data_IF_661238925638
#
_entry.id   IF_661238925638
#
_cell.length_a   1.000
_cell.length_b   1.000
_cell.length_c   1.000
_cell.angle_alpha   90.00
_cell.angle_beta   90.00
_cell.angle_gamma   90.00
#
_symmetry.space_group_name_H-M   'P 1'
#
loop_
_entity.id
_entity.type
_entity.pdbx_description
1 polymer ?
#
# COMPACT_ATOMS: atom_id res chain seq x y z
N UNK A 1 9.94 -18.53 -5.97
CA UNK A 1 8.49 -17.97 -5.52
C UNK A 1 8.14 -16.93 -6.76
N UNK A 2 7.61 -17.27 -8.13
CA UNK A 2 7.39 -16.41 -8.80
C UNK A 2 6.52 -15.66 -8.05
N UNK A 3 6.67 -14.32 -8.37
CA UNK A 3 5.35 -13.30 -7.86
C UNK A 3 5.00 -12.55 -9.13
N UNK A 4 3.87 -13.29 -9.86
CA UNK A 4 3.26 -13.08 -11.08
C UNK A 4 2.40 -11.39 -11.20
N UNK A 5 3.09 -10.76 -12.14
CA UNK A 5 2.56 -9.24 -11.85
C UNK A 5 1.04 -9.33 -12.44
N UNK A 6 0.11 -8.80 -12.30
CA UNK A 6 -1.29 -8.20 -12.40
C UNK A 6 -1.34 -7.70 -13.15
N UNK A 7 -1.75 -7.96 -15.01
CA UNK A 7 -1.96 -7.28 -15.38
C UNK A 7 -3.81 -6.48 -15.39
N UNK A 8 -4.26 -7.06 -14.82
CA UNK A 8 -5.83 -6.58 -14.32
C UNK A 8 -6.00 -5.43 -13.19
N UNK A 9 -6.59 -4.61 -13.68
CA UNK A 9 -7.17 -3.54 -12.78
C UNK A 9 -7.23 -4.46 -11.34
N UNK A 10 -6.73 -3.68 -10.21
CA UNK A 10 -6.39 -3.61 -8.66
C UNK A 10 -7.36 -4.44 -7.88
N UNK A 11 -8.47 -4.55 -8.55
CA UNK A 11 -10.19 -4.93 -8.08
C UNK A 11 -10.37 -6.18 -8.17
N UNK A 12 -9.84 -6.71 -9.93
CA UNK A 12 -10.38 -7.83 -10.70
C UNK A 12 -10.02 -9.06 -9.54
N UNK A 13 -11.63 -9.49 -9.68
CA UNK A 13 -11.60 -11.00 -9.44
C UNK A 13 -11.23 -12.00 -10.12
N UNK A 14 -11.12 -12.02 -11.34
CA UNK A 14 -10.62 -12.82 -12.49
C UNK A 14 -9.66 -13.98 -11.84
N UNK A 15 -8.38 -13.07 -11.45
CA UNK A 15 -6.91 -14.12 -10.57
C UNK A 15 -8.06 -14.67 -9.42
N UNK A 16 -8.34 -14.82 -8.56
CA UNK A 16 -9.12 -15.55 -7.36
C UNK A 16 -9.97 -16.64 -8.16
N UNK A 17 -10.38 -16.55 -9.46
CA UNK A 17 -10.82 -18.07 -9.95
C UNK A 17 -10.23 -18.53 -10.66
N UNK A 18 -9.16 -18.33 -11.73
CA UNK A 18 -8.07 -18.51 -12.33
C UNK A 18 -6.64 -18.98 -11.64
N UNK A 19 -6.47 -18.88 -10.55
CA UNK A 19 -5.95 -19.55 -9.63
C UNK A 19 -5.44 -20.38 -8.12
N UNK A 20 -5.56 -21.59 -8.47
CA UNK A 20 -5.68 -22.66 -7.12
C UNK A 20 -4.31 -23.13 -6.36
N UNK A 21 -4.52 -23.10 -5.36
CA UNK A 21 -5.45 -22.28 -4.50
C UNK A 21 -5.91 -20.80 -4.98
N UNK A 22 -6.91 -20.54 -4.83
CA UNK A 22 -7.55 -18.79 -5.15
C UNK A 22 -6.97 -17.94 -4.28
N UNK A 23 -5.43 -18.20 -3.78
CA UNK A 23 -4.56 -17.25 -3.07
C UNK A 23 -4.41 -15.61 -3.57
N UNK A 24 -4.64 -14.71 -3.42
CA UNK A 24 -4.48 -13.20 -3.62
C UNK A 24 -2.44 -13.16 -4.11
N UNK A 25 -2.44 -13.09 -5.56
CA UNK A 25 -1.03 -13.15 -6.14
C UNK A 25 0.13 -12.04 -4.75
N UNK A 26 -0.56 -10.96 -4.52
CA UNK A 26 0.09 -10.20 -3.76
C UNK A 26 -0.56 -9.38 -3.31
N UNK A 27 0.52 -8.23 -1.66
CA UNK A 27 -0.73 -7.56 -0.83
C UNK A 27 -1.47 -6.35 -1.64
N UNK A 28 -0.53 -6.18 -2.49
CA UNK A 28 -0.69 -4.86 -2.82
C UNK A 28 -2.06 -4.52 -4.17
N UNK A 29 -2.64 -5.78 -4.38
CA UNK A 29 -3.95 -5.66 -5.32
C UNK A 29 -5.27 -5.70 -3.79
N UNK A 30 -6.26 -5.08 -4.33
CA UNK A 30 -7.53 -5.11 -3.39
C UNK A 30 -7.55 -6.61 -2.10
N UNK A 31 -7.57 -7.54 -3.20
CA UNK A 31 -7.69 -8.86 -2.34
C UNK A 31 -6.89 -9.45 -1.41
N UNK A 32 -5.60 -8.98 -1.75
CA UNK A 32 -4.60 -9.61 -0.92
C UNK A 32 -4.41 -8.59 0.33
N UNK A 33 -4.83 -6.78 -0.06
CA UNK A 33 -4.76 -5.99 1.43
C UNK A 33 -5.80 -6.41 1.97
N UNK A 34 -7.02 -7.07 1.75
CA UNK A 34 -8.15 -7.21 2.50
C UNK A 34 -7.50 -8.72 3.43
N UNK A 35 -7.23 -9.61 2.77
CA UNK A 35 -6.41 -10.83 3.56
C UNK A 35 -5.69 -10.06 4.37
N UNK A 36 -4.61 -9.37 4.48
CA UNK A 36 -3.69 -8.77 4.92
C UNK A 36 -4.49 -8.10 6.75
N UNK A 37 -5.27 -6.94 6.00
CA UNK A 37 -6.27 -6.60 6.77
C UNK A 37 -6.80 -7.40 8.16
N UNK A 38 -7.24 -8.52 7.98
CA UNK A 38 -7.87 -9.89 8.48
C UNK A 38 -7.00 -10.14 9.63
N UNK A 39 -5.55 -10.33 9.36
CA UNK A 39 -4.40 -10.53 10.22
C UNK A 39 -3.68 -9.60 11.29
N UNK A 40 -4.59 -7.94 11.18
CA UNK A 40 -3.76 -7.33 11.72
C UNK A 40 -4.46 -7.89 13.28
N UNK A 41 -3.54 -7.41 14.15
CA UNK A 41 -3.72 -7.96 15.73
C UNK A 41 -4.33 -7.23 16.58
N UNK A 42 -5.50 -7.88 17.32
CA UNK A 42 -6.74 -7.46 18.15
C UNK A 42 -7.43 -8.07 18.63
N UNK A 43 -8.06 -7.72 19.94
CA UNK A 43 -9.32 -8.52 20.24
C UNK A 43 -10.85 -8.04 19.91
N UNK A 44 -10.98 -6.42 19.28
CA UNK A 44 -11.92 -6.01 18.88
C UNK A 44 -11.24 -5.36 17.41
N UNK A 45 -12.23 -4.68 17.14
CA UNK A 45 -12.40 -3.98 15.89
C UNK A 45 -11.34 -2.37 15.90
N UNK A 46 -11.56 -2.01 17.65
CA UNK A 46 -11.33 -0.64 18.28
C UNK A 46 -9.64 -0.78 17.93
N UNK A 47 -9.45 -2.36 18.71
CA UNK A 47 -7.87 -2.71 18.93
C UNK A 47 -7.02 -2.71 17.83
N UNK A 48 -7.67 -3.64 16.90
CA UNK A 48 -7.14 -3.22 15.50
C UNK A 48 -6.70 -1.90 14.84
N UNK A 49 -7.65 -1.28 15.14
CA UNK A 49 -7.87 0.25 14.25
C UNK A 49 -6.79 0.92 15.27
N UNK A 50 -6.43 0.98 16.61
CA UNK A 50 -5.65 1.50 17.43
C UNK A 50 -4.01 1.00 17.25
N UNK A 51 -3.66 -0.46 16.57
CA UNK A 51 -2.46 -1.03 16.65
C UNK A 51 -2.40 -0.22 15.27
N UNK A 52 -2.95 -0.48 14.12
CA UNK A 52 -2.61 -0.01 12.90
C UNK A 52 -1.95 1.43 13.04
N UNK A 53 -2.85 2.44 13.71
CA UNK A 53 -2.29 3.23 13.64
C UNK A 53 -1.29 3.99 14.34
N UNK A 54 -1.38 3.51 15.46
CA UNK A 54 0.13 3.31 15.98
C UNK A 54 1.53 3.39 15.79
N UNK A 55 1.36 1.80 14.49
CA UNK A 55 2.22 1.88 13.93
C UNK A 55 2.56 2.88 12.98
N UNK A 56 1.85 3.51 12.29
CA UNK A 56 1.86 4.46 10.88
C UNK A 56 2.51 5.58 11.66
N UNK A 57 1.91 5.84 12.81
CA UNK A 57 2.37 7.22 13.79
C UNK A 57 3.72 7.28 14.35
N UNK A 58 4.19 6.08 14.71
CA UNK A 58 5.84 5.40 14.59
C UNK A 58 6.59 5.24 13.20
N UNK A 59 5.89 5.19 12.50
CA UNK A 59 6.68 5.58 10.97
C UNK A 59 6.72 6.23 10.46
N UNK A 60 6.27 7.56 10.86
CA UNK A 60 5.51 8.78 10.14
C UNK A 60 6.33 9.85 11.77
N UNK A 61 6.63 9.25 12.64
CA UNK A 61 6.91 10.19 13.64
C UNK A 61 6.13 11.47 13.94
N UNK A 62 4.88 11.27 13.81
CA UNK A 62 3.57 12.12 13.77
C UNK A 62 2.42 11.59 14.45
N UNK A 63 1.98 12.02 15.60
CA UNK A 63 1.15 11.63 16.52
C UNK A 63 -0.56 12.09 16.06
N UNK A 64 -0.17 12.83 15.26
CA UNK A 64 -1.57 13.56 14.95
C UNK A 64 -2.19 12.71 13.09
N UNK A 65 -1.12 11.84 12.61
CA UNK A 65 -2.08 10.88 11.81
C UNK A 65 -3.60 9.90 12.48
N UNK A 66 -4.41 10.32 11.82
CA UNK A 66 -5.98 9.37 12.16
C UNK A 66 -6.46 9.62 10.75
N UNK A 67 -7.70 8.92 10.78
CA UNK A 67 -8.45 9.33 9.06
C UNK A 67 -9.50 9.71 9.25
N UNK A 68 -9.91 9.97 8.04
CA UNK A 68 -11.21 10.60 7.40
C UNK A 68 -12.43 9.70 7.92
N UNK A 69 -13.72 10.11 8.43
CA UNK A 69 -14.44 9.44 8.86
C UNK A 69 -15.43 9.70 7.55
N UNK A 70 -15.80 10.65 7.25
CA UNK A 70 -16.37 10.51 5.94
C UNK A 70 -15.77 10.30 4.60
N UNK A 71 -14.59 9.75 4.96
CA UNK A 71 -13.92 8.82 3.48
C UNK A 71 -14.55 7.55 4.10
N UNK A 72 -14.11 6.86 5.02
CA UNK A 72 -14.52 6.18 5.84
C UNK A 72 -15.77 5.49 5.42
N UNK A 73 -16.48 6.32 5.85
CA UNK A 73 -17.86 5.56 5.95
C UNK A 73 -18.58 5.55 4.65
N UNK A 74 -18.29 6.43 3.51
CA UNK A 74 -18.68 7.05 2.09
C UNK A 74 -18.29 5.36 1.30
N UNK A 75 -16.69 5.45 1.47
CA UNK A 75 -16.58 3.89 1.13
C UNK A 75 -16.96 2.61 1.63
N UNK A 76 -17.28 2.45 2.82
CA UNK A 76 -17.47 1.39 3.46
C UNK A 76 -18.99 0.95 2.93
N UNK A 77 -20.04 2.03 2.71
CA UNK A 77 -21.17 1.63 1.87
C UNK A 77 -21.56 1.32 0.58
N UNK A 78 -19.98 1.81 -0.11
CA UNK A 78 -20.35 1.91 -1.85
C UNK A 78 -19.12 0.43 -1.88
N UNK A 79 -18.50 -0.39 -0.69
CA UNK A 79 -17.60 -1.73 -1.20
C UNK A 79 -18.15 -2.98 -1.38
N UNK A 80 -19.00 -3.02 -2.17
CA UNK A 80 -19.75 -4.06 -2.91
C UNK A 80 -18.88 -5.46 -3.20
N UNK A 81 -17.61 -4.81 -4.25
CA UNK A 81 -16.84 -5.60 -4.90
C UNK A 81 -15.65 -5.93 -3.82
N UNK A 82 -15.45 -5.65 -3.30
CA UNK A 82 -14.58 -5.94 -1.93
C UNK A 82 -15.32 -6.95 -0.80
N UNK A 83 -16.61 -6.88 -0.54
CA UNK A 83 -17.02 -7.76 0.13
C UNK A 83 -17.56 -9.10 -1.04
N UNK A 84 -17.73 -9.04 -1.95
CA UNK A 84 -17.60 -10.29 -2.90
C UNK A 84 -16.43 -10.45 -2.52
N UNK A 85 -15.29 -10.15 -2.84
CA UNK A 85 -14.21 -10.97 -3.02
C UNK A 85 -13.55 -11.80 -1.47
N UNK A 86 -14.18 -10.81 0.01
CA UNK A 86 -13.85 -11.41 1.06
C UNK A 86 -14.76 -13.08 1.81
N UNK A 87 -15.49 -12.84 0.80
CA UNK A 87 -17.07 -13.96 1.19
C UNK A 87 -16.84 -14.94 -0.33
N UNK A 88 -15.90 -14.60 -1.16
CA UNK A 88 -14.71 -15.10 -1.90
C UNK A 88 -14.26 -16.63 -1.17
N UNK A 89 -13.26 -15.74 -0.98
CA UNK A 89 -12.14 -16.08 -0.48
C UNK A 89 -12.15 -16.44 1.02
N UNK A 90 -13.17 -16.33 1.84
CA UNK A 90 -13.91 -16.66 3.59
C UNK A 90 -14.05 -18.47 2.58
N UNK A 91 -15.18 -18.80 1.40
CA UNK A 91 -15.58 -19.82 1.29
C UNK A 91 -14.41 -20.85 1.04
N UNK A 92 -12.76 -20.66 0.46
CA UNK A 92 -11.95 -21.30 0.18
C UNK A 92 -11.15 -21.20 1.20
N UNK A 93 -11.60 -20.60 2.58
CA UNK A 93 -10.72 -20.83 3.78
C UNK A 93 -9.00 -19.96 3.81
N UNK A 94 -8.92 -18.92 3.04
CA UNK A 94 -8.33 -17.97 2.60
C UNK A 94 -8.04 -16.99 3.79
N UNK A 95 -9.37 -16.24 3.59
CA UNK A 95 -9.96 -15.31 4.66
C UNK A 95 -10.47 -15.75 5.88
N UNK A 96 -9.87 -15.40 7.22
CA UNK A 96 -10.63 -15.34 8.30
C UNK A 96 -11.00 -14.45 8.86
N UNK A 97 -12.03 -14.34 10.04
CA UNK A 97 -12.77 -13.18 10.43
C UNK A 97 -13.98 -12.92 10.22
N UNK A 98 -14.77 -12.18 10.46
CA UNK A 98 -15.91 -11.44 9.96
C UNK A 98 -15.54 -10.21 8.83
N UNK A 99 -16.72 -10.37 8.25
CA UNK A 99 -16.24 -9.44 6.05
C UNK A 99 -16.53 -8.56 6.65
N UNK A 100 -17.36 -7.53 7.64
CA UNK A 100 -17.89 -6.54 7.58
C UNK A 100 -16.94 -6.04 8.89
N UNK A 101 -15.96 -6.34 9.55
CA UNK A 101 -15.50 -6.13 10.67
C UNK A 101 -13.60 -5.97 9.98
N UNK A 102 -13.40 -6.87 8.83
CA UNK A 102 -12.49 -6.57 8.31
C UNK A 102 -12.68 -5.44 6.74
N UNK A 103 -14.01 -5.34 6.75
CA UNK A 103 -14.21 -4.21 5.54
C UNK A 103 -14.00 -2.98 5.97
N UNK A 104 -15.22 -2.91 7.79
CA UNK A 104 -14.77 -1.36 8.56
C UNK A 104 -13.20 -0.77 8.62
N UNK A 105 -12.74 -2.01 8.77
CA UNK A 105 -10.65 -1.48 9.04
C UNK A 105 -10.44 -1.45 8.16
N UNK A 106 -10.31 -2.25 6.68
CA UNK A 106 -9.89 -1.95 5.66
C UNK A 106 -10.29 -0.26 4.74
N UNK A 107 -11.50 0.09 4.97
CA UNK A 107 -12.12 1.62 4.38
C UNK A 107 -11.46 2.60 5.34
N UNK A 108 -11.56 2.33 6.44
CA UNK A 108 -10.23 2.99 7.65
C UNK A 108 -9.07 3.10 7.54
N UNK A 109 -8.55 2.34 6.95
CA UNK A 109 -7.28 1.99 6.63
C UNK A 109 -7.08 3.01 5.57
N UNK A 110 -7.43 2.97 4.51
CA UNK A 110 -7.84 3.63 2.92
C UNK A 110 -7.81 5.02 3.58
N UNK A 111 -9.18 5.69 4.30
CA UNK A 111 -9.31 6.83 4.60
C UNK A 111 -7.65 7.15 5.57
N UNK A 112 -7.13 6.51 5.78
CA UNK A 112 -5.77 7.52 6.65
C UNK A 112 -5.48 8.80 6.38
N UNK A 113 -5.29 9.81 7.16
CA UNK A 113 -4.81 11.46 6.54
C UNK A 113 -3.34 11.84 6.33
N UNK A 114 -3.13 11.86 5.63
CA UNK A 114 -1.01 11.52 5.63
C UNK A 114 -0.86 12.80 4.71
N UNK A 115 0.35 13.70 5.07
CA UNK A 115 0.83 14.42 4.16
C UNK A 115 2.04 14.23 3.29
N UNK A 116 2.31 14.19 1.68
CA UNK A 116 3.60 14.58 1.29
C UNK A 116 4.68 14.07 2.35
N UNK A 117 4.65 15.11 3.61
CA UNK A 117 6.27 14.78 4.43
C UNK A 117 5.76 13.45 5.11
N UNK A 118 4.49 13.07 5.67
CA UNK A 118 4.18 11.61 6.19
C UNK A 118 5.08 10.27 5.62
N UNK A 119 4.33 10.87 4.04
CA UNK A 119 5.27 9.63 2.96
C UNK A 119 6.47 9.30 2.96
N UNK A 120 6.90 11.12 2.51
CA UNK A 120 8.61 10.65 2.75
C UNK A 120 9.23 10.21 3.75
N UNK A 121 8.48 10.46 5.18
CA UNK A 121 9.46 9.90 6.87
C UNK A 121 9.19 8.41 6.37
N UNK A 122 7.72 7.94 6.09
CA UNK A 122 7.55 6.36 5.59
C UNK A 122 8.63 5.88 4.92
N UNK A 123 8.98 6.55 3.76
CA UNK A 123 9.70 5.76 2.69
C UNK A 123 10.76 5.94 3.11
N UNK A 124 11.25 7.13 4.08
CA UNK A 124 13.20 6.69 4.34
C UNK A 124 13.18 5.77 5.31
N UNK A 125 12.37 5.68 6.37
CA UNK A 125 12.38 4.08 7.32
C UNK A 125 12.32 2.80 6.40
N UNK A 126 11.37 2.71 4.82
CA UNK A 126 11.79 1.77 3.80
C UNK A 126 13.59 1.82 3.58
N UNK A 127 13.65 2.86 3.31
CA UNK A 127 15.00 3.19 2.20
C UNK A 127 16.14 3.11 3.37
N UNK A 128 16.17 2.87 4.75
CA UNK A 128 17.24 2.64 5.81
C UNK A 128 16.53 1.43 6.51
N UNK A 129 16.33 0.82 5.83
CA UNK A 129 16.17 -1.11 6.04
C UNK A 129 14.79 -1.20 7.15
N UNK A 130 14.25 -0.42 7.25
CA UNK A 130 12.95 -0.44 8.30
C UNK A 130 13.24 0.39 10.24
N UNK A 131 14.51 1.09 9.81
CA UNK A 131 15.08 1.76 10.70
C UNK A 131 14.21 3.25 10.58
N UNK A 132 14.05 3.42 12.02
CA UNK A 132 13.42 5.24 11.65
C UNK A 132 14.60 5.78 11.88
N UNK A 133 14.80 7.58 11.05
CA UNK A 133 15.93 7.98 10.92
C UNK A 133 16.25 9.07 12.50
N UNK A 134 14.98 9.38 12.95
CA UNK A 134 15.27 10.31 13.51
C UNK A 134 15.60 9.52 15.28
N UNK A 135 14.74 8.51 15.64
CA UNK A 135 14.69 7.87 16.98
C UNK A 135 15.51 7.02 16.83
N UNK A 136 16.37 6.45 15.77
CA UNK A 136 17.09 5.22 15.60
C UNK A 136 16.56 3.71 15.74
N UNK A 137 15.16 3.41 16.03
CA UNK A 137 14.19 2.45 16.59
C UNK A 137 14.01 1.21 14.93
N UNK A 138 14.17 0.22 15.28
CA UNK A 138 14.06 -0.96 14.03
C UNK A 138 12.19 -0.85 13.96
N UNK A 139 11.64 -0.04 13.62
CA UNK A 139 10.21 -0.32 13.45
C UNK A 139 9.94 -1.23 12.55
N UNK A 140 10.19 -2.04 11.82
CA UNK A 140 10.20 -3.03 10.89
C UNK A 140 10.91 -3.53 10.83
N UNK A 141 11.24 -5.26 10.84
CA UNK A 141 12.09 -5.97 10.24
C UNK A 141 12.84 -6.13 9.33
N UNK A 142 14.56 -5.61 8.62
CA UNK A 142 15.01 -5.38 7.55
C UNK A 142 14.51 -6.73 6.93
N UNK A 143 14.68 -8.02 6.93
CA UNK A 143 14.06 -9.05 5.90
C UNK A 143 12.43 -8.41 5.80
N UNK A 144 11.52 -8.08 6.15
CA UNK A 144 10.35 -7.29 6.27
C UNK A 144 10.14 -6.54 5.38
N UNK A 145 10.89 -5.52 5.69
CA UNK A 145 11.19 -4.01 5.01
C UNK A 145 11.51 -4.44 3.49
N UNK A 146 12.71 -5.33 3.11
CA UNK A 146 13.16 -6.10 1.74
C UNK A 146 12.03 -6.52 1.04
N UNK A 147 11.19 -7.29 1.66
CA UNK A 147 9.88 -7.71 1.17
C UNK A 147 9.08 -6.80 0.31
N UNK A 148 8.84 -5.36 1.38
CA UNK A 148 7.87 -4.84 0.67
C UNK A 148 8.10 -3.53 -0.48
N UNK A 149 9.49 -3.45 -0.16
CA UNK A 149 10.50 -3.11 -1.58
C UNK A 149 10.72 -3.67 -2.41
N UNK A 150 10.61 -5.03 -2.45
CA UNK A 150 10.18 -5.76 -3.85
C UNK A 150 8.55 -5.49 -4.08
N UNK A 151 7.70 -5.91 -3.59
CA UNK A 151 6.23 -5.64 -3.53
C UNK A 151 5.85 -4.35 -4.15
N UNK A 152 6.79 -3.40 -3.91
CA UNK A 152 6.46 -2.09 -4.35
C UNK A 152 7.54 -1.99 -6.05
N UNK A 153 8.22 -2.78 -6.19
CA UNK A 153 8.78 -2.52 -7.08
C UNK A 153 7.93 -3.30 -8.52
N UNK A 154 7.65 -4.54 -7.86
CA UNK A 154 6.99 -5.48 -9.04
C UNK A 154 5.16 -5.01 -8.80
N UNK A 155 4.31 -4.28 -7.91
CA UNK A 155 3.17 -4.01 -8.09
C UNK A 155 2.39 -2.46 -7.57
N UNK A 156 3.76 -2.45 -7.32
CA UNK A 156 3.27 -1.21 -6.25
C UNK A 156 2.61 0.16 -7.20
N UNK A 157 3.03 0.34 -8.27
CA UNK A 157 2.04 1.26 -9.46
C UNK A 157 1.00 0.30 -10.11
N UNK A 158 0.40 -0.79 -9.93
CA UNK A 158 -1.06 -1.97 -10.35
C UNK A 158 0.00 -1.90 -11.84
N UNK A 159 -0.92 -2.08 -12.78
CA UNK A 159 -0.79 -1.85 -14.07
C UNK A 159 0.15 -1.67 -14.74
N UNK A 160 1.12 -0.26 -14.22
CA UNK A 160 1.65 0.46 -14.53
C UNK A 160 3.26 -0.33 -14.40
N UNK A 161 3.35 -1.09 -13.22
CA UNK A 161 4.04 -1.45 -12.39
C UNK A 161 5.83 -1.69 -13.40
N UNK A 162 5.65 -2.70 -14.65
CA UNK A 162 6.39 -2.84 -14.96
C UNK A 162 7.29 -1.71 -15.99
N UNK A 163 6.46 -0.69 -16.65
CA UNK A 163 6.53 0.32 -17.41
C UNK A 163 7.58 1.25 -16.42
N UNK A 164 6.63 1.46 -15.36
CA UNK A 164 7.60 2.52 -14.39
C UNK A 164 9.08 1.71 -13.34
N UNK A 165 8.60 0.52 -13.93
CA UNK A 165 10.38 0.00 -13.45
C UNK A 165 11.71 0.47 -14.34
N UNK A 166 10.95 0.32 -15.76
CA UNK A 166 11.90 0.50 -16.40
C UNK A 166 12.05 1.98 -16.68
N UNK A 167 11.31 2.95 -16.57
CA UNK A 167 11.04 4.62 -16.81
C UNK A 167 12.01 4.99 -15.37
N UNK A 168 11.19 4.67 -14.49
CA UNK A 168 11.84 5.45 -12.95
C UNK A 168 12.81 4.65 -12.04
N UNK A 169 12.33 3.52 -12.25
CA UNK A 169 13.46 2.50 -11.46
C UNK A 169 13.68 2.56 -10.09
N UNK A 170 12.29 3.15 -9.43
CA UNK A 170 12.43 3.29 -7.79
C UNK A 170 11.20 2.67 -7.42
N UNK A 171 11.61 1.93 -6.52
CA UNK A 171 10.09 1.23 -5.43
C UNK A 171 9.28 2.21 -5.24
N UNK A 172 7.91 2.65 -5.08
CA UNK A 172 7.13 3.11 -5.39
C UNK A 172 5.61 2.68 -5.19
N UNK A 173 4.75 3.53 -4.25
CA UNK A 173 3.57 2.65 -4.29
C UNK A 173 2.75 4.21 -4.78
N UNK A 174 1.26 3.79 -5.29
CA UNK A 174 0.75 5.13 -5.73
C UNK A 174 -0.76 4.75 -4.69
N UNK A 175 -1.40 5.85 -4.67
CA UNK A 175 -2.81 5.97 -4.20
C UNK A 175 -3.89 6.23 -5.02
N UNK A 176 -5.06 5.94 -4.92
CA UNK A 176 -6.23 6.55 -5.73
C UNK A 176 -6.66 8.08 -5.30
N UNK A 177 -6.18 8.49 -4.37
CA UNK A 177 -6.40 9.72 -3.50
C UNK A 177 -5.16 10.99 -4.67
N UNK A 178 -4.33 10.07 -5.32
CA UNK A 178 -3.20 11.07 -5.84
C UNK A 178 -2.04 11.42 -5.16
N UNK A 179 -1.61 10.56 -3.87
CA UNK A 179 -0.66 9.89 -3.11
C UNK A 179 0.58 9.55 -3.51
N UNK A 180 1.58 9.27 -3.57
CA UNK A 180 2.63 8.90 -4.09
C UNK A 180 3.87 8.68 -3.03
N UNK A 181 4.11 7.10 -2.92
CA UNK A 181 5.40 7.07 -2.08
C UNK A 181 6.24 6.48 -2.48
N UNK A 182 7.44 6.89 -2.61
CA UNK A 182 8.34 6.64 -3.28
C UNK A 182 10.05 5.84 -2.31
N UNK A 183 10.67 5.54 -2.70
CA UNK A 183 11.73 4.95 -1.88
C UNK A 183 13.37 4.82 -2.97
N UNK A 184 14.32 5.86 -2.32
CA UNK A 184 15.36 6.34 -2.82
C UNK A 184 16.44 5.49 -2.59
N UNK A 185 17.21 4.66 -3.16
CA UNK A 185 18.48 3.87 -3.21
C UNK A 185 19.64 4.90 -1.88
N UNK A 186 18.98 5.77 -2.35
CA UNK A 186 20.45 7.16 -1.14
C UNK A 186 19.73 7.21 0.22
N UNK A 187 19.18 6.56 0.98
CA UNK A 187 19.20 6.58 2.23
C UNK A 187 17.66 7.84 2.49
N UNK A 188 16.48 8.08 1.63
CA UNK A 188 15.51 8.82 1.84
C UNK A 188 14.50 8.49 1.25
N UNK A 189 13.36 8.92 1.83
CA UNK A 189 11.86 8.79 0.95
C UNK A 189 11.41 9.58 0.60
N UNK A 190 10.55 9.46 -0.95
CA UNK A 190 9.65 10.69 -2.00
C UNK A 190 8.07 10.45 -1.36
N UNK A 191 7.57 11.75 -1.24
CA UNK A 191 6.23 11.74 -0.14
C UNK A 191 6.03 12.84 -1.54
N UNK A 192 4.91 12.36 -2.34
CA UNK A 192 3.94 13.34 -3.49
C UNK A 192 2.84 12.93 -3.04
N UNK A 193 2.17 14.32 -3.61
CA UNK A 193 1.03 14.63 -3.69
C UNK A 193 0.59 15.30 -5.26
N UNK A 194 -0.27 14.32 -6.19
CA UNK A 194 -1.13 14.80 -6.92
C UNK A 194 -2.63 14.46 -7.23
N UNK A 195 -3.67 15.57 -7.17
CA UNK A 195 -4.94 14.43 -6.91
C UNK A 195 -5.59 14.38 -8.28
N UNK A 196 -4.81 14.56 -9.85
CA UNK A 196 -4.73 14.46 -11.58
C UNK A 196 -4.89 13.42 -11.50
N UNK A 197 -5.88 12.24 -11.76
CA UNK A 197 -5.24 10.83 -11.97
C UNK A 197 -5.34 10.56 -13.49
N UNK A 198 -4.34 9.39 -14.03
CA UNK A 198 -4.59 9.04 -15.95
C UNK A 198 -5.64 7.86 -15.73
N UNK A 199 -5.86 7.37 -16.20
CA UNK A 199 -6.62 5.99 -16.55
C UNK A 199 -6.41 4.32 -15.73
N UNK A 200 -5.15 4.81 -14.97
CA UNK A 200 -4.39 3.45 -14.60
C UNK A 200 -4.46 3.56 -13.25
N UNK A 201 -5.11 5.06 -12.67
CA UNK A 201 -5.40 5.28 -11.40
C UNK A 201 -3.91 5.90 -10.49
N UNK A 202 -2.83 6.53 -11.10
CA UNK A 202 -1.80 7.00 -10.59
C UNK A 202 -1.74 8.39 -10.86
N UNK A 203 -1.11 9.36 -9.73
CA UNK A 203 -0.58 10.65 -10.73
C UNK A 203 -0.37 10.89 -11.19
N UNK A 204 -1.04 11.70 -12.29
CA UNK A 204 -0.05 12.32 -13.59
C UNK A 204 1.21 12.88 -13.23
N UNK A 205 0.90 14.20 -12.55
CA UNK A 205 2.53 15.21 -12.52
C UNK A 205 2.96 14.35 -11.50
N UNK A 206 2.55 13.42 -10.49
CA UNK A 206 3.51 12.83 -9.68
C UNK A 206 4.16 11.99 -9.99
N UNK A 207 4.29 11.12 -10.97
CA UNK A 207 4.87 10.15 -11.78
C UNK A 207 5.71 10.65 -12.92
N UNK A 208 5.12 12.20 -13.39
CA UNK A 208 6.18 12.54 -13.97
C UNK A 208 7.01 13.16 -13.27
N UNK A 209 7.28 13.72 -11.89
CA UNK A 209 8.24 14.27 -11.04
C UNK A 209 8.98 12.81 -10.77
N UNK A 210 8.54 12.00 -10.60
CA UNK A 210 9.79 10.75 -10.22
C UNK A 210 10.31 10.54 -11.03
N UNK A 211 9.91 10.42 -12.83
CA UNK A 211 10.53 10.58 -13.60
C UNK A 211 11.93 11.29 -14.08
N UNK A 212 11.52 12.52 -14.16
CA UNK A 212 12.58 13.61 -14.00
C UNK A 212 13.16 13.74 -12.80
N UNK A 213 13.11 13.49 -11.52
CA UNK A 213 13.82 13.53 -10.42
C UNK A 213 14.91 12.06 -10.51
N UNK A 214 14.12 10.92 -10.98
CA UNK A 214 15.16 9.68 -11.32
C UNK A 214 16.34 10.04 -12.56
N UNK A 215 16.21 10.31 -13.42
CA UNK A 215 16.78 10.88 -14.68
C UNK A 215 18.17 11.93 -13.66
N UNK A 216 17.58 12.33 -13.33
CA UNK A 216 18.56 14.23 -12.87
C UNK A 216 19.51 13.42 -11.53
N UNK A 217 18.67 12.31 -10.88
CA UNK A 217 19.93 12.32 -9.43
C UNK A 217 20.02 11.14 -9.45
N UNK A 218 19.67 10.00 -10.74
CA UNK A 218 20.19 9.08 -10.78
C UNK A 218 20.07 8.00 -9.78
N UNK A 219 18.07 8.02 -9.47
CA UNK A 219 17.30 7.18 -8.74
C UNK A 219 17.14 5.76 -9.05
N UNK A 220 17.45 5.32 -10.08
CA UNK A 220 17.04 4.20 -11.02
C UNK A 220 17.55 2.75 -9.86
N UNK A 221 17.73 1.67 -9.25
CA UNK A 221 17.89 0.57 -8.61
C UNK A 221 18.57 -0.38 -9.62
N UNK A 222 18.51 -0.18 -11.10
CA UNK A 222 18.17 -1.36 -12.11
C UNK A 222 19.78 -0.63 -12.89
#
# INVERSE_FOLDING_TARGET
>A
MFIPLTGDPFNSMIKLETVNPGKPLNPMINAGALVVTGLIKGHSPKDRLNYLLGFIRRLANNQDITYCSHVAESEFKSSMINRAMCYYMKQYDIFKGDVEEVMDLYTKQCAIKMSSLDLAKIGCVFALDGKHPETGEQVIKKDVARICKTFMVTCGMYNASGEFAIKVGIPAKSGVSGGIMGISPYNFGIGIFGPALDEKGNSIAGVKLLEIMSEKYRLSIF
#
